data_IF_340521551379
#
_entry.id   IF_340521551379
#
_cell.length_a   1.000
_cell.length_b   1.000
_cell.length_c   1.000
_cell.angle_alpha   90.00
_cell.angle_beta   90.00
_cell.angle_gamma   90.00
#
_symmetry.space_group_name_H-M   'P 1'
#
loop_
_entity.id
_entity.type
_entity.pdbx_description
1 polymer ?
#
# COMPACT_ATOMS: atom_id res chain seq x y z
N UNK A 1 -21.92 -10.14 6.13
CA UNK A 1 -20.66 -10.85 5.31
C UNK A 1 -19.78 -10.13 6.18
N UNK A 2 -19.13 -11.19 6.81
CA UNK A 2 -17.83 -10.44 7.68
C UNK A 2 -16.87 -9.80 6.33
N UNK A 3 -16.66 -8.68 6.40
CA UNK A 3 -15.52 -8.18 5.54
C UNK A 3 -14.28 -8.96 6.41
N UNK A 4 -13.22 -9.58 5.15
CA UNK A 4 -12.17 -9.72 5.50
C UNK A 4 -11.42 -8.00 5.98
N UNK A 5 -11.13 -8.32 7.12
CA UNK A 5 -9.71 -7.26 7.47
C UNK A 5 -8.66 -7.40 7.22
N UNK A 6 -8.22 -7.63 6.18
CA UNK A 6 -6.71 -7.93 5.49
C UNK A 6 -5.99 -7.28 6.55
N UNK A 7 -5.33 -8.12 7.20
CA UNK A 7 -4.39 -7.08 8.42
C UNK A 7 -3.25 -6.59 7.75
N UNK A 8 -2.91 -5.50 8.04
CA UNK A 8 -1.39 -4.99 7.57
C UNK A 8 -0.49 -5.47 7.37
N UNK A 9 -0.33 -6.48 8.20
CA UNK A 9 1.03 -7.45 7.88
C UNK A 9 0.85 -8.07 6.57
N UNK A 10 -0.12 -8.51 6.41
CA UNK A 10 -0.55 -9.31 5.14
C UNK A 10 -0.07 -8.53 3.95
N UNK A 11 -0.71 -7.36 4.32
CA UNK A 11 -0.29 -6.34 2.83
C UNK A 11 1.10 -5.94 2.33
N UNK A 12 2.00 -5.92 3.80
CA UNK A 12 3.22 -5.98 3.94
C UNK A 12 4.16 -6.91 3.05
N UNK A 13 3.77 -8.17 3.40
CA UNK A 13 3.90 -9.37 2.88
C UNK A 13 4.13 -9.54 1.22
N UNK A 14 2.79 -9.17 0.86
CA UNK A 14 2.53 -9.33 -0.34
C UNK A 14 3.28 -8.20 -1.11
N UNK A 15 3.24 -6.83 -0.79
CA UNK A 15 4.40 -5.59 -1.28
C UNK A 15 5.59 -6.12 -1.37
N UNK A 16 6.16 -6.46 -0.33
CA UNK A 16 7.50 -7.31 -0.28
C UNK A 16 7.89 -8.18 -1.14
N UNK A 17 6.84 -9.15 -1.57
CA UNK A 17 7.21 -10.64 -2.51
C UNK A 17 6.92 -10.16 -4.07
N UNK A 18 5.51 -9.34 -3.82
CA UNK A 18 5.17 -9.32 -5.36
C UNK A 18 5.98 -7.91 -5.97
N UNK A 19 6.29 -7.07 -5.25
CA UNK A 19 7.13 -5.25 -5.65
C UNK A 19 5.25 -4.99 -5.81
N UNK A 20 4.69 -5.02 -6.01
CA UNK A 20 3.36 -4.24 -5.88
C UNK A 20 1.46 -4.66 -4.81
N UNK A 21 1.44 -3.64 -4.79
CA UNK A 21 -0.09 -3.65 -4.04
C UNK A 21 -1.26 -3.32 -4.49
N UNK A 22 -2.39 -3.58 -4.79
CA UNK A 22 -3.41 -2.69 -4.78
C UNK A 22 -4.31 -2.84 -3.91
N UNK A 23 -4.86 -1.48 -3.76
CA UNK A 23 -5.87 -1.45 -2.37
C UNK A 23 -7.46 -0.56 -3.04
N UNK A 24 -8.10 -1.45 -3.08
CA UNK A 24 -9.61 -0.94 -3.68
C UNK A 24 -10.96 -1.14 -2.32
N UNK A 25 -11.81 0.19 -2.04
CA UNK A 25 -12.42 -0.24 -1.33
C UNK A 25 -13.84 0.74 -1.91
N UNK A 26 -14.15 -0.23 -3.13
CA UNK A 26 -15.23 0.07 -3.66
C UNK A 26 -15.50 1.82 -4.27
N UNK A 27 -14.69 2.53 -4.18
CA UNK A 27 -14.93 3.87 -4.36
C UNK A 27 -13.33 4.93 -4.68
N UNK A 28 -12.09 3.95 -4.06
CA UNK A 28 -10.81 4.78 -4.95
C UNK A 28 -10.26 3.42 -4.35
N UNK A 29 -8.99 3.58 -5.52
CA UNK A 29 -8.39 2.52 -5.47
C UNK A 29 -6.83 3.48 -5.77
N UNK A 30 -5.73 2.52 -4.74
CA UNK A 30 -4.71 2.95 -4.43
C UNK A 30 -3.77 1.67 -4.96
N UNK A 31 -2.54 2.33 -5.40
CA UNK A 31 -1.45 1.23 -5.88
C UNK A 31 -0.35 1.87 -5.53
N UNK A 32 0.64 0.50 -4.70
CA UNK A 32 2.14 0.55 -4.21
C UNK A 32 2.74 -0.34 -4.86
N UNK A 33 4.26 0.27 -5.68
CA UNK A 33 5.03 -0.13 -6.39
C UNK A 33 6.16 -0.17 -5.82
N UNK A 34 6.99 -1.46 -5.74
CA UNK A 34 8.75 -1.37 -5.00
C UNK A 34 9.41 -0.65 -6.06
N UNK A 35 10.25 0.29 -6.03
CA UNK A 35 10.94 0.76 -6.89
C UNK A 35 12.47 0.53 -6.65
N UNK A 36 13.31 -0.38 -7.06
CA UNK A 36 14.44 -0.73 -7.16
C UNK A 36 15.59 0.86 -7.48
N UNK A 37 15.65 1.52 -6.67
CA UNK A 37 16.63 2.89 -7.26
C UNK A 37 17.96 2.73 -6.36
N UNK A 38 19.05 2.85 -7.12
CA UNK A 38 20.19 2.48 -6.96
C UNK A 38 20.82 2.57 -5.56
N UNK A 39 20.55 3.17 -4.94
CA UNK A 39 20.59 3.45 -3.30
C UNK A 39 19.75 2.43 -2.35
N UNK A 40 18.98 2.25 -2.93
CA UNK A 40 18.05 0.36 -1.80
C UNK A 40 16.75 0.91 -2.72
N UNK A 41 15.49 -0.27 -1.75
CA UNK A 41 14.51 0.27 -2.31
C UNK A 41 13.67 1.69 -1.94
N UNK A 42 12.98 1.70 -2.11
CA UNK A 42 12.17 2.73 -2.17
C UNK A 42 10.30 2.01 -3.18
N UNK A 43 9.31 2.99 -2.02
CA UNK A 43 7.93 2.42 -2.23
C UNK A 43 7.53 3.61 -2.72
N UNK A 44 6.90 3.62 -4.03
CA UNK A 44 5.87 4.63 -4.23
C UNK A 44 4.56 4.23 -4.51
N UNK A 45 3.63 5.40 -4.52
CA UNK A 45 1.96 5.10 -4.40
C UNK A 45 1.89 6.09 -6.19
N UNK A 46 0.61 5.58 -6.29
CA UNK A 46 -0.34 6.18 -7.50
C UNK A 46 -0.56 7.42 -7.34
N UNK A 47 -0.16 8.08 -6.67
CA UNK A 47 -0.06 9.52 -6.63
C UNK A 47 1.26 10.22 -5.65
N UNK A 48 2.01 10.06 -6.53
CA UNK A 48 3.46 10.58 -5.97
C UNK A 48 4.17 10.56 -4.61
N UNK A 49 3.42 9.39 -3.95
CA UNK A 49 4.27 9.73 -2.48
C UNK A 49 4.99 8.42 -2.30
N UNK A 50 5.93 9.01 -1.95
CA UNK A 50 7.03 8.05 -1.30
C UNK A 50 7.51 8.04 -0.10
N UNK A 51 7.87 6.32 0.15
CA UNK A 51 8.05 5.94 1.88
C UNK A 51 9.53 5.01 1.62
N UNK A 52 9.71 5.20 2.99
CA UNK A 52 10.90 4.42 3.28
C UNK A 52 11.12 2.61 3.14
N UNK A 53 9.82 2.51 3.58
CA UNK A 53 9.61 1.27 4.26
C UNK A 53 8.29 0.70 3.44
N UNK A 54 7.94 -0.59 3.31
CA UNK A 54 6.78 -1.83 2.62
C UNK A 54 5.99 -1.06 3.83
N UNK A 55 6.12 -1.06 5.07
CA UNK A 55 5.25 -1.03 6.55
C UNK A 55 4.51 0.44 6.26
N UNK A 56 5.22 1.35 5.98
CA UNK A 56 4.44 2.64 6.37
C UNK A 56 3.87 3.08 4.58
N UNK A 57 4.02 2.34 3.97
CA UNK A 57 3.54 2.95 2.52
C UNK A 57 1.96 2.09 2.64
N UNK A 58 1.96 0.83 3.24
CA UNK A 58 1.08 0.21 3.53
C UNK A 58 0.20 0.90 4.51
N UNK A 59 0.67 1.44 5.57
CA UNK A 59 -0.45 1.67 6.48
C UNK A 59 -0.89 3.25 6.11
N UNK A 60 -0.13 4.17 5.37
CA UNK A 60 -0.77 4.71 4.80
C UNK A 60 -1.77 4.86 3.35
N UNK A 61 -1.62 3.33 2.98
CA UNK A 61 -2.57 3.29 1.82
C UNK A 61 -3.75 2.95 2.36
N UNK A 62 -3.81 2.43 4.00
CA UNK A 62 -5.21 1.95 4.64
C UNK A 62 -5.65 2.94 5.37
N UNK A 63 -4.90 3.88 5.33
CA UNK A 63 -5.55 5.13 6.47
C UNK A 63 -6.09 6.15 5.22
N UNK A 64 -5.62 6.05 3.80
CA UNK A 64 -6.02 7.31 2.71
C UNK A 64 -7.60 6.51 2.27
N UNK A 65 -7.74 5.04 2.08
CA UNK A 65 -9.09 3.99 1.95
C UNK A 65 -9.83 4.52 2.45
N UNK A 66 -9.63 5.01 4.24
CA UNK A 66 -10.66 4.65 4.91
C UNK A 66 -10.85 6.05 5.69
N UNK A 67 -10.29 7.14 4.82
CA UNK A 67 -10.75 8.54 5.02
C UNK A 67 -11.82 9.00 3.65
N UNK A 68 -11.36 8.31 2.78
CA UNK A 68 -12.77 8.31 1.47
C UNK A 68 -13.96 8.02 1.74
N UNK A 69 -14.18 6.91 2.68
CA UNK A 69 -15.41 6.76 3.42
C UNK A 69 -16.24 7.25 4.96
N UNK A 70 -15.11 8.67 4.93
CA UNK A 70 -15.75 9.37 5.93
C UNK A 70 -16.32 10.47 5.57
#
# INVERSE_FOLDING_TARGET
MEGSLIKPEELVDVLEEDGELSIYNGAKELFIQTVDDKEGYSYVSSTNEEFGSSREAVEWAINEIHKSIM
#
